data_IF_130195206924
#
_entry.id   IF_130195206924
#
_cell.length_a   1.000
_cell.length_b   1.000
_cell.length_c   1.000
_cell.angle_alpha   90.00
_cell.angle_beta   90.00
_cell.angle_gamma   90.00
#
_symmetry.space_group_name_H-M   'P 1'
#
loop_
_entity.id
_entity.type
_entity.pdbx_description
1 polymer ?
#
# COMPACT_ATOMS: atom_id res chain seq x y z
N UNK A 1 12.76 3.02 20.02
CA UNK A 1 11.30 3.28 18.94
C UNK A 1 10.26 4.30 19.56
N UNK A 2 10.26 5.39 18.96
CA UNK A 2 9.35 6.14 19.82
C UNK A 2 8.02 6.32 18.86
N UNK A 3 6.75 6.16 19.46
CA UNK A 3 5.79 5.89 18.73
C UNK A 3 4.41 7.36 19.25
N UNK A 4 4.42 7.76 17.76
CA UNK A 4 3.15 8.81 17.57
C UNK A 4 1.57 8.65 17.21
N UNK A 5 0.54 9.26 17.59
CA UNK A 5 -0.99 9.17 17.15
C UNK A 5 -0.86 9.77 16.19
N UNK A 6 -1.34 8.70 15.28
CA UNK A 6 -1.74 9.24 13.89
C UNK A 6 -3.01 9.90 13.84
N UNK A 7 -2.61 11.34 13.79
CA UNK A 7 -3.78 12.77 13.64
C UNK A 7 -4.48 12.33 14.80
N UNK A 8 -5.78 12.22 14.76
CA UNK A 8 -7.06 12.21 15.82
C UNK A 8 -7.36 11.01 16.00
N UNK A 9 -6.88 9.62 15.01
CA UNK A 9 -7.14 8.67 15.63
C UNK A 9 -6.42 7.83 16.80
N UNK A 10 -6.48 6.53 17.35
CA UNK A 10 -6.33 6.01 18.30
C UNK A 10 -5.10 4.80 18.22
N UNK A 11 -4.92 4.62 16.85
CA UNK A 11 -3.80 4.47 16.10
C UNK A 11 -2.25 4.55 16.80
N UNK A 12 -1.34 3.95 16.94
CA UNK A 12 -0.33 4.51 17.42
C UNK A 12 0.83 3.70 16.11
N UNK A 13 1.59 4.76 15.62
CA UNK A 13 2.35 4.63 14.46
C UNK A 13 4.04 4.82 15.45
N UNK A 14 5.06 4.24 14.76
CA UNK A 14 6.34 4.62 14.51
C UNK A 14 6.45 6.05 13.83
N UNK A 15 7.75 6.39 14.75
CA UNK A 15 8.27 7.82 14.10
C UNK A 15 8.90 7.83 12.26
N UNK A 16 9.35 6.52 12.54
CA UNK A 16 9.85 6.07 11.26
C UNK A 16 9.09 4.69 10.80
N UNK A 17 8.68 4.91 9.38
CA UNK A 17 8.20 4.33 8.34
C UNK A 17 8.67 3.84 7.59
N UNK A 18 8.22 2.17 7.12
CA UNK A 18 8.72 1.79 5.59
C UNK A 18 8.39 1.98 4.54
N UNK A 19 8.80 2.32 3.69
CA UNK A 19 7.69 2.76 2.56
C UNK A 19 8.74 1.18 1.74
N UNK A 20 7.51 0.52 1.28
CA UNK A 20 7.69 -0.60 0.40
C UNK A 20 8.14 -0.87 -1.08
N UNK A 21 8.13 0.40 -1.41
CA UNK A 21 7.92 0.61 -3.07
C UNK A 21 9.06 0.22 -3.83
N UNK A 22 10.51 0.02 -2.98
CA UNK A 22 11.50 -0.41 -3.02
C UNK A 22 11.79 -1.73 -3.32
N UNK A 23 11.31 -2.65 -2.41
CA UNK A 23 11.53 -3.96 -2.65
C UNK A 23 10.58 -4.34 -3.77
N UNK A 24 9.42 -3.96 -4.45
CA UNK A 24 8.70 -4.65 -5.45
C UNK A 24 9.11 -4.23 -6.99
N UNK A 25 10.10 -3.01 -6.38
CA UNK A 25 10.11 -1.78 -8.13
C UNK A 25 11.84 -2.03 -8.24
N UNK A 26 12.35 -2.37 -9.19
CA UNK A 26 13.80 -2.17 -9.84
C UNK A 26 14.48 -1.02 -10.38
N UNK A 27 13.78 0.33 -10.13
CA UNK A 27 13.61 1.64 -11.04
C UNK A 27 14.59 2.64 -10.68
N UNK A 28 15.32 2.27 -9.24
CA UNK A 28 16.15 2.97 -8.55
C UNK A 28 17.47 2.45 -8.08
N UNK A 29 17.88 1.16 -8.79
CA UNK A 29 19.04 0.30 -8.28
C UNK A 29 19.04 -0.94 -8.86
N UNK A 30 19.35 -1.98 -7.58
CA UNK A 30 19.53 -2.72 -8.00
C UNK A 30 18.31 -3.88 -7.46
N UNK A 31 17.50 -4.41 -8.16
CA UNK A 31 16.81 -5.77 -8.28
C UNK A 31 16.48 -6.18 -6.45
N UNK A 32 15.86 -6.34 -6.04
CA UNK A 32 15.90 -6.81 -4.74
C UNK A 32 15.25 -7.98 -4.97
N UNK A 33 15.63 -9.08 -4.33
CA UNK A 33 14.78 -10.60 -4.17
C UNK A 33 13.69 -10.78 -3.23
N UNK A 34 13.26 -11.57 -3.43
CA UNK A 34 11.96 -11.58 -2.48
C UNK A 34 12.38 -12.08 -0.80
N UNK A 35 13.47 -12.98 -0.75
CA UNK A 35 13.85 -13.59 0.43
C UNK A 35 14.52 -11.98 1.26
N UNK A 36 15.31 -11.61 0.32
CA UNK A 36 15.80 -10.33 0.89
C UNK A 36 14.96 -8.94 1.39
N UNK A 37 13.51 -8.84 0.48
CA UNK A 37 12.71 -8.19 0.73
C UNK A 37 12.29 -8.60 1.93
N UNK A 38 11.56 -9.79 1.96
CA UNK A 38 11.08 -10.17 3.42
C UNK A 38 11.69 -10.47 4.56
N UNK A 39 13.26 -10.58 4.71
CA UNK A 39 13.75 -10.00 5.89
C UNK A 39 14.38 -8.73 5.82
N UNK A 40 14.05 -8.15 5.12
CA UNK A 40 14.15 -6.39 5.23
C UNK A 40 12.62 -6.17 5.73
N UNK A 41 11.67 -6.47 5.69
CA UNK A 41 10.42 -5.85 6.52
C UNK A 41 10.85 -7.01 7.76
N UNK A 42 11.01 -7.98 8.04
CA UNK A 42 11.21 -8.38 9.13
C UNK A 42 11.99 -7.85 10.35
N UNK A 43 13.55 -7.60 9.40
CA UNK A 43 14.43 -6.80 10.29
C UNK A 43 13.53 -5.21 10.62
N UNK A 44 12.97 -4.59 9.84
CA UNK A 44 12.25 -2.87 10.05
C UNK A 44 11.33 -3.18 11.34
N UNK A 45 10.44 -4.29 11.40
CA UNK A 45 9.50 -4.73 12.69
C UNK A 45 10.58 -4.80 13.90
N UNK A 46 11.34 -5.67 13.99
CA UNK A 46 12.13 -5.93 14.91
C UNK A 46 13.39 -5.10 15.68
N UNK A 47 13.40 -4.00 14.54
CA UNK A 47 14.01 -3.08 15.03
C UNK A 47 12.98 -1.88 15.33
N UNK A 48 11.43 -2.11 15.77
CA UNK A 48 10.54 -1.35 16.05
C UNK A 48 9.77 -0.85 15.39
N UNK A 49 9.69 -0.59 13.89
CA UNK A 49 8.68 -0.02 12.86
C UNK A 49 7.67 -0.80 13.12
N UNK A 50 6.37 -0.03 13.29
CA UNK A 50 5.16 -0.59 12.81
C UNK A 50 4.33 0.11 11.98
N UNK A 51 5.07 0.88 10.85
CA UNK A 51 4.11 2.11 10.18
C UNK A 51 4.81 1.37 8.48
N UNK A 52 3.90 0.59 7.99
CA UNK A 52 4.60 0.25 6.10
C UNK A 52 3.44 0.94 5.65
N UNK A 53 4.45 1.26 4.53
CA UNK A 53 3.77 2.33 2.95
C UNK A 53 3.49 1.67 2.02
N UNK A 54 2.31 1.48 1.54
CA UNK A 54 2.77 0.75 0.24
C UNK A 54 1.90 1.18 -0.42
N UNK A 55 1.66 0.16 -2.13
CA UNK A 55 0.18 0.40 -3.07
C UNK A 55 0.23 -0.80 -4.16
N UNK A 56 -1.43 -0.90 -4.24
CA UNK A 56 -1.34 -1.72 -5.33
C UNK A 56 -0.45 -1.85 -6.44
N UNK A 57 0.05 -0.95 -7.19
CA UNK A 57 0.85 -1.04 -8.42
C UNK A 57 2.09 -1.45 -8.54
N UNK A 58 2.80 -0.98 -6.97
CA UNK A 58 4.20 -1.30 -6.57
C UNK A 58 4.39 -2.78 -7.01
N UNK A 59 5.21 -3.35 -8.07
CA UNK A 59 5.18 -3.99 -8.53
C UNK A 59 4.25 -4.98 -8.84
N UNK A 60 2.83 -4.44 -9.61
CA UNK A 60 1.64 -4.68 -9.68
C UNK A 60 1.41 -5.81 -8.37
N UNK A 61 1.44 -5.02 -7.92
CA UNK A 61 0.75 -6.00 -6.13
C UNK A 61 1.86 -6.60 -5.73
N UNK A 62 2.91 -7.17 -5.82
CA UNK A 62 4.38 -7.75 -5.39
C UNK A 62 4.69 -7.29 -3.89
N UNK A 63 4.45 -5.98 -3.91
CA UNK A 63 4.60 -5.60 -2.10
C UNK A 63 4.13 -5.42 -1.42
N UNK A 64 2.63 -5.55 -1.73
CA UNK A 64 1.27 -5.71 -1.01
C UNK A 64 1.75 -7.20 -0.55
N UNK A 65 1.42 -8.15 -1.53
CA UNK A 65 2.01 -9.51 -1.14
C UNK A 65 3.06 -10.02 -0.41
N UNK A 66 4.24 -9.22 -0.91
CA UNK A 66 5.34 -9.61 0.50
C UNK A 66 5.56 -8.82 2.15
N UNK A 67 4.26 -8.02 1.87
CA UNK A 67 4.13 -7.43 3.14
C UNK A 67 3.02 -8.77 3.87
N UNK A 68 1.93 -8.70 3.39
CA UNK A 68 0.90 -10.13 3.75
C UNK A 68 1.63 -11.34 4.12
N UNK A 69 2.66 -11.96 3.29
CA UNK A 69 3.19 -13.20 3.52
C UNK A 69 4.34 -12.96 4.54
N UNK A 70 4.74 -12.12 4.89
CA UNK A 70 5.70 -11.66 6.34
C UNK A 70 4.60 -11.56 7.37
N UNK A 71 3.10 -10.37 7.60
CA UNK A 71 3.17 -10.19 8.45
C UNK A 71 1.53 -10.42 8.91
N UNK A 72 0.55 -11.21 8.02
CA UNK A 72 -0.55 -12.51 8.13
C UNK A 72 -1.19 -12.83 9.43
N UNK A 73 0.45 -13.40 10.24
CA UNK A 73 -0.17 -14.44 11.49
C UNK A 73 0.17 -12.54 12.54
N UNK A 74 0.75 -11.64 12.22
CA UNK A 74 0.96 -10.60 13.06
C UNK A 74 0.17 -9.45 12.79
N UNK A 75 -1.17 -9.37 12.06
CA UNK A 75 -1.13 -8.24 11.86
C UNK A 75 -1.96 -7.06 12.36
N UNK A 76 -2.49 -7.61 13.38
CA UNK A 76 -2.45 -6.41 14.16
C UNK A 76 -1.40 -5.93 15.09
N UNK A 77 -0.31 -5.95 15.07
CA UNK A 77 0.44 -5.84 15.15
C UNK A 77 1.50 -4.50 14.65
N UNK A 78 0.85 -4.37 13.25
CA UNK A 78 1.28 -3.59 12.41
C UNK A 78 0.02 -2.42 11.67
N UNK A 79 0.68 -1.22 11.27
CA UNK A 79 -0.27 -0.61 10.14
C UNK A 79 0.04 -0.19 9.11
N UNK A 80 -0.55 -0.29 8.56
CA UNK A 80 -0.51 -0.75 6.74
C UNK A 80 -1.51 0.18 5.96
N UNK A 81 -0.45 1.47 5.29
CA UNK A 81 -1.23 2.39 4.37
C UNK A 81 -1.10 1.55 3.13
N UNK A 82 -1.75 1.73 2.44
CA UNK A 82 -2.08 1.36 0.84
C UNK A 82 -2.88 2.23 -0.22
N UNK A 83 -2.85 2.20 -1.21
CA UNK A 83 -3.23 3.04 -2.04
C UNK A 83 -3.37 2.64 -3.42
N UNK A 84 -4.45 3.09 -3.92
CA UNK A 84 -5.41 2.73 -5.19
C UNK A 84 -5.12 3.89 -6.45
N UNK A 85 -5.87 3.58 -7.42
CA UNK A 85 -5.91 4.41 -9.00
C UNK A 85 -5.12 4.15 -10.04
N UNK A 86 -4.43 3.82 -10.14
CA UNK A 86 -3.81 3.12 -11.44
C UNK A 86 -4.44 1.98 -11.71
N UNK A 87 -4.36 1.69 -13.37
CA UNK A 87 -5.47 0.76 -13.93
C UNK A 87 -3.78 -0.04 -15.05
N UNK A 88 -3.31 -0.89 -13.80
CA UNK A 88 -1.67 -1.54 -14.49
C UNK A 88 -2.81 -2.68 -15.08
N UNK A 89 -3.87 -3.25 -15.09
CA UNK A 89 -3.93 -4.08 -15.72
C UNK A 89 -4.12 -4.28 -17.35
N UNK A 90 -3.55 -5.67 -18.05
CA UNK A 90 -3.04 -5.29 -19.62
C UNK A 90 -2.39 -4.22 -19.99
N UNK A 91 -1.83 -3.26 -18.98
CA UNK A 91 -0.61 -2.12 -19.45
C UNK A 91 0.79 -2.74 -19.25
N UNK A 92 1.52 -2.31 -20.28
CA UNK A 92 2.62 -2.76 -19.98
C UNK A 92 3.35 -1.09 -19.95
N UNK A 93 4.26 -1.21 -18.66
CA UNK A 93 4.58 0.21 -18.57
C UNK A 93 6.02 -0.01 -18.68
N UNK A 94 6.55 1.07 -19.65
CA UNK A 94 7.44 1.56 -20.25
C UNK A 94 8.42 2.53 -19.76
N UNK A 95 9.07 2.30 -18.80
CA UNK A 95 10.06 3.02 -17.68
C UNK A 95 9.17 3.87 -16.69
N UNK A 96 9.41 5.37 -16.72
CA UNK A 96 8.40 6.18 -15.91
C UNK A 96 6.84 6.64 -16.42
N UNK A 97 6.33 5.91 -17.68
CA UNK A 97 5.41 6.27 -18.17
C UNK A 97 4.08 6.04 -17.39
N UNK A 98 3.44 7.18 -17.54
CA UNK A 98 1.92 7.69 -16.49
C UNK A 98 0.95 6.52 -17.08
N UNK A 99 0.10 5.48 -15.81
CA UNK A 99 -0.01 4.66 -16.24
C UNK A 99 -1.53 5.17 -15.92
N UNK A 100 -2.63 4.70 -17.01
CA UNK A 100 -4.16 5.15 -16.90
C UNK A 100 -4.59 5.08 -15.02
N UNK A 101 -5.13 5.98 -15.20
CA UNK A 101 -5.75 6.47 -13.75
C UNK A 101 -6.93 6.16 -13.57
N UNK A 102 -8.14 5.49 -12.43
CA UNK A 102 -9.18 4.96 -12.28
C UNK A 102 -9.24 5.10 -11.02
N UNK A 103 -11.12 5.70 -10.89
CA UNK A 103 -11.04 5.64 -9.59
C UNK A 103 -12.89 5.98 -9.25
N UNK A 104 -14.06 4.95 -10.60
CA UNK A 104 -15.00 4.67 -10.61
C UNK A 104 -15.16 3.67 -8.92
N UNK A 105 -16.74 3.71 -9.05
CA UNK A 105 -17.10 2.61 -8.27
C UNK A 105 -16.57 1.09 -7.97
N UNK A 106 -16.90 0.81 -9.23
CA UNK A 106 -16.73 -0.78 -9.23
C UNK A 106 -14.86 -0.65 -9.36
N UNK A 107 -13.98 -0.21 -9.63
CA UNK A 107 -12.90 -0.18 -9.82
C UNK A 107 -12.22 0.01 -8.77
N UNK A 108 -12.91 0.98 -7.68
CA UNK A 108 -12.52 0.77 -6.42
C UNK A 108 -12.34 0.06 -5.27
N UNK A 109 -14.03 -0.62 -5.73
CA UNK A 109 -14.43 -2.05 -4.65
C UNK A 109 -13.42 -3.08 -5.24
N UNK A 110 -13.07 -2.96 -6.60
CA UNK A 110 -11.99 -4.32 -7.23
C UNK A 110 -10.70 -4.13 -6.20
N UNK A 111 -10.37 -2.80 -6.33
CA UNK A 111 -8.82 -2.86 -5.62
C UNK A 111 -8.68 -2.99 -4.64
N UNK A 112 -9.55 -2.01 -3.48
CA UNK A 112 -9.34 -3.03 -2.34
C UNK A 112 -9.43 -4.68 -2.45
N UNK A 113 -10.71 -5.08 -2.74
CA UNK A 113 -10.60 -6.43 -2.79
C UNK A 113 -9.50 -7.23 -2.96
N UNK A 114 -8.96 -6.95 -4.09
CA UNK A 114 -7.25 -6.91 -4.41
C UNK A 114 -6.26 -7.19 -3.74
N UNK A 115 -6.14 -5.73 -2.92
CA UNK A 115 -5.23 -5.26 -1.79
C UNK A 115 -5.73 -6.22 -0.49
N UNK A 116 -6.26 -6.31 -0.26
CA UNK A 116 -6.99 -7.37 0.83
C UNK A 116 -6.88 -8.56 1.07
N UNK A 117 -6.98 -9.10 -0.32
CA UNK A 117 -6.68 -10.49 -1.01
C UNK A 117 -4.99 -10.58 -1.00
N UNK A 118 -4.19 -9.43 -1.08
CA UNK A 118 -2.60 -9.72 -1.35
C UNK A 118 -1.86 -9.76 -0.10
N UNK A 119 -2.52 -8.69 0.43
CA UNK A 119 -2.09 -8.63 2.41
C UNK A 119 -2.71 -9.55 3.10
N UNK A 120 -3.34 -10.33 3.08
CA UNK A 120 -4.02 -11.96 3.53
C UNK A 120 -4.48 -10.73 4.86
N UNK A 121 -5.25 -10.38 4.47
CA UNK A 121 -6.34 -9.30 5.76
C UNK A 121 -7.43 -8.61 5.50
N UNK A 122 -8.48 -9.19 6.43
CA UNK A 122 -9.89 -8.63 6.16
C UNK A 122 -10.17 -6.71 5.98
N UNK A 123 -8.97 -6.43 6.83
CA UNK A 123 -9.03 -4.74 7.10
C UNK A 123 -7.83 -3.98 6.67
N UNK A 124 -8.14 -3.06 6.39
CA UNK A 124 -6.95 -1.55 6.24
C UNK A 124 -6.73 -1.01 7.13
N UNK A 125 -5.56 0.43 7.34
CA UNK A 125 -5.60 0.95 8.59
C UNK A 125 -5.63 2.11 7.92
N UNK A 126 -5.06 2.33 6.81
CA UNK A 126 -4.98 3.52 5.70
C UNK A 126 -5.12 3.10 4.32
N UNK A 127 -6.44 3.31 3.41
CA UNK A 127 -6.43 3.43 2.10
C UNK A 127 -6.54 4.74 1.38
N UNK A 128 -5.63 4.60 0.92
CA UNK A 128 -5.65 6.40 -0.56
C UNK A 128 -6.00 6.23 -1.28
N UNK A 129 -5.73 7.34 -2.59
CA UNK A 129 -6.07 7.52 -3.91
C UNK A 129 -4.29 7.89 -4.02
N UNK A 130 -4.46 7.23 -5.25
CA UNK A 130 -2.11 7.03 -5.80
C UNK A 130 -2.20 8.25 -6.98
N UNK A 131 -1.26 9.17 -6.35
CA UNK A 131 -1.27 10.36 -7.14
C UNK A 131 -2.69 10.96 -7.71
N UNK A 132 -3.59 11.45 -7.02
CA UNK A 132 -4.61 11.98 -7.62
C UNK A 132 -4.98 13.26 -8.49
N UNK A 133 -5.30 14.01 -9.39
CA UNK A 133 -5.38 14.47 -9.49
C UNK A 133 -6.50 15.87 -9.23
N UNK A 134 -6.53 17.06 -8.84
CA UNK A 134 -7.40 18.20 -8.34
C UNK A 134 -8.34 17.91 -8.64
N UNK A 135 -9.07 17.07 -9.65
CA UNK A 135 -10.49 17.12 -10.20
C UNK A 135 -10.96 15.67 -9.58
N UNK A 136 -9.37 14.88 -9.29
CA UNK A 136 -10.01 13.38 -8.41
C UNK A 136 -10.54 14.09 -7.24
N UNK A 137 -9.59 15.15 -6.47
CA UNK A 137 -9.97 14.99 -5.07
C UNK A 137 -11.23 15.94 -4.74
N UNK A 138 -11.53 16.64 -5.82
CA UNK A 138 -12.60 17.04 -5.75
C UNK A 138 -14.06 16.65 -7.02
N UNK A 139 -14.25 15.21 -6.36
CA UNK A 139 -15.07 14.08 -7.13
C UNK A 139 -15.80 13.69 -5.50
N UNK A 140 -16.49 14.02 -4.81
CA UNK A 140 -17.59 13.63 -3.35
C UNK A 140 -18.05 12.19 -4.12
N UNK A 141 -17.92 11.99 -5.01
CA UNK A 141 -18.61 10.03 -5.52
C UNK A 141 -17.41 9.33 -4.80
N UNK A 142 -15.96 9.61 -5.31
CA UNK A 142 -15.12 8.94 -5.06
C UNK A 142 -14.90 8.87 -3.66
N UNK A 143 -15.35 9.93 -2.62
CA UNK A 143 -15.18 9.89 -1.40
C UNK A 143 -16.08 9.14 -0.60
N UNK A 144 -17.42 9.27 -1.27
CA UNK A 144 -18.95 8.27 -0.93
C UNK A 144 -18.20 6.91 -0.53
N UNK A 145 -17.98 6.47 -2.30
CA UNK A 145 -17.55 5.51 -2.42
C UNK A 145 -16.59 4.51 -0.72
N UNK A 146 -15.80 5.80 -0.92
CA UNK A 146 -14.38 5.48 0.73
C UNK A 146 -15.22 4.89 1.93
N UNK A 147 -15.89 5.91 2.30
CA UNK A 147 -16.71 6.08 3.48
C UNK A 147 -17.76 4.94 3.46
N UNK A 148 -17.92 4.52 2.21
CA UNK A 148 -19.04 3.11 2.81
C UNK A 148 -18.09 1.68 2.73
N UNK A 149 -17.08 1.94 3.48
CA UNK A 149 -16.07 0.43 3.61
C UNK A 149 -15.71 0.72 5.45
#
# INVERSE_FOLDING_TARGET
MNYNKLGKTDIKISELGFGAWAIALDWWGKKIEEDEAKRMLKKAYDLGINFFETGDMYGKGKSERLIGEVFKDMRDEIVISTKYGYDFRGVEQIGHSELPQKFDEDFTRMALRNSLHRLQTDHLDMYGLHNPKLNHIRDDSIFNVLDSF
#
